data_IF_332053540305
#
_entry.id   IF_332053540305
#
_cell.length_a   1.000
_cell.length_b   1.000
_cell.length_c   1.000
_cell.angle_alpha   90.00
_cell.angle_beta   90.00
_cell.angle_gamma   90.00
#
_symmetry.space_group_name_H-M   'P 1'
#
loop_
_entity.id
_entity.type
_entity.pdbx_description
1 polymer ?
#
# COMPACT_ATOMS: atom_id res chain seq x y z
N UNK A 1 3.72 57.13 -35.91
CA UNK A 1 2.81 56.93 -37.23
C UNK A 1 1.38 56.98 -36.02
N UNK A 2 0.61 57.31 -36.23
CA UNK A 2 -0.23 57.32 -35.51
C UNK A 2 -1.45 55.97 -35.21
N UNK A 3 -1.77 56.05 -34.55
CA UNK A 3 -3.24 55.10 -34.48
C UNK A 3 -4.77 55.76 -34.38
N UNK A 4 -5.69 55.44 -35.34
CA UNK A 4 -7.19 55.94 -34.72
C UNK A 4 -8.07 54.72 -33.84
N UNK A 5 -8.73 55.31 -32.71
CA UNK A 5 -9.89 54.49 -32.10
C UNK A 5 -10.86 54.95 -33.03
N UNK A 6 -11.38 53.36 -33.23
CA UNK A 6 -13.30 53.69 -33.61
C UNK A 6 -14.04 53.18 -32.48
N UNK A 7 -14.62 53.70 -31.76
CA UNK A 7 -15.66 53.28 -30.76
C UNK A 7 -16.85 53.18 -31.64
N UNK A 8 -17.27 51.72 -31.37
CA UNK A 8 -18.66 51.81 -31.25
C UNK A 8 -19.41 51.62 -30.11
N UNK A 9 -20.53 52.38 -30.21
CA UNK A 9 -21.51 52.67 -29.24
C UNK A 9 -22.74 51.60 -29.84
N UNK A 10 -22.31 50.38 -28.89
CA UNK A 10 -24.04 49.48 -28.98
C UNK A 10 -25.09 49.97 -27.94
N UNK A 11 -25.96 50.68 -28.76
CA UNK A 11 -27.33 51.35 -27.30
C UNK A 11 -28.29 49.99 -26.82
N UNK A 12 -27.70 49.08 -26.06
CA UNK A 12 -28.42 48.34 -25.30
C UNK A 12 -30.32 48.74 -25.90
N UNK A 13 -31.02 48.52 -25.99
CA UNK A 13 -32.13 48.11 -26.34
C UNK A 13 -32.67 47.57 -24.72
N UNK A 14 -33.72 47.97 -24.27
CA UNK A 14 -33.65 46.86 -22.96
C UNK A 14 -34.94 46.84 -23.78
N UNK A 15 -35.51 45.13 -23.80
CA UNK A 15 -37.06 45.00 -24.33
C UNK A 15 -37.34 44.22 -23.12
N UNK A 16 -37.92 45.07 -22.16
CA UNK A 16 -38.59 44.06 -20.73
C UNK A 16 -39.96 43.72 -21.53
N UNK A 17 -39.53 42.25 -21.44
CA UNK A 17 -40.38 41.25 -22.01
C UNK A 17 -41.77 41.47 -20.95
N UNK A 18 -43.00 41.39 -20.21
CA UNK A 18 -44.21 41.47 -19.56
C UNK A 18 -44.00 39.63 -19.87
N UNK A 19 -43.71 39.28 -18.56
CA UNK A 19 -44.27 37.78 -18.80
C UNK A 19 -46.07 38.05 -18.10
N UNK A 20 -46.52 37.54 -18.65
CA UNK A 20 -47.69 37.66 -17.62
C UNK A 20 -47.87 36.45 -16.60
N UNK A 21 -48.60 36.96 -15.75
CA UNK A 21 -48.33 36.52 -14.48
C UNK A 21 -49.66 34.87 -14.47
N UNK A 22 -49.24 33.63 -14.13
CA UNK A 22 -49.72 32.37 -14.38
C UNK A 22 -51.46 32.64 -13.80
N UNK A 23 -52.75 32.88 -13.98
CA UNK A 23 -53.74 32.67 -13.08
C UNK A 23 -53.55 31.32 -11.92
N UNK A 24 -53.53 31.77 -10.92
CA UNK A 24 -53.91 30.86 -9.77
C UNK A 24 -55.13 30.34 -9.84
N UNK A 25 -54.81 28.98 -10.68
CA UNK A 25 -56.15 28.25 -10.58
C UNK A 25 -56.19 27.64 -9.49
N UNK A 26 -57.38 27.61 -8.42
CA UNK A 26 -57.61 27.40 -7.27
C UNK A 26 -57.33 26.21 -6.72
N UNK A 27 -56.43 26.17 -5.53
CA UNK A 27 -56.01 24.69 -5.02
C UNK A 27 -57.38 23.76 -5.17
N UNK A 28 -57.03 22.18 -5.49
CA UNK A 28 -57.97 21.32 -5.23
C UNK A 28 -58.33 21.23 -3.25
N UNK A 29 -59.61 20.97 -3.37
CA UNK A 29 -60.02 20.92 -1.64
C UNK A 29 -59.10 19.15 -1.37
N UNK A 30 -58.62 19.58 -0.03
CA UNK A 30 -57.64 18.85 0.78
C UNK A 30 -58.53 17.30 0.70
N UNK A 31 -57.85 16.59 0.01
CA UNK A 31 -57.92 14.88 -0.02
C UNK A 31 -58.03 14.45 1.59
N UNK A 32 -59.52 14.06 2.19
CA UNK A 32 -59.18 13.14 3.23
C UNK A 32 -58.05 12.18 2.74
N UNK A 33 -57.64 12.00 3.97
CA UNK A 33 -56.04 10.73 4.24
C UNK A 33 -57.11 9.84 4.23
N UNK A 34 -57.93 8.77 2.83
CA UNK A 34 -57.89 7.82 2.86
C UNK A 34 -57.21 6.64 3.91
N UNK A 35 -57.74 5.91 4.85
CA UNK A 35 -57.19 5.42 6.14
C UNK A 35 -56.49 3.93 5.71
N UNK A 36 -57.14 3.53 4.09
CA UNK A 36 -56.43 2.49 4.30
C UNK A 36 -54.74 2.59 3.28
N UNK A 37 -54.60 4.03 3.16
CA UNK A 37 -53.49 4.17 1.88
C UNK A 37 -52.57 3.61 3.44
N UNK A 38 -52.54 4.77 4.29
CA UNK A 38 -51.65 4.59 5.59
C UNK A 38 -51.21 3.69 6.18
N UNK A 39 -52.53 2.29 5.75
CA UNK A 39 -51.91 1.09 6.64
C UNK A 39 -51.09 0.23 6.07
N UNK A 40 -51.27 0.39 4.39
CA UNK A 40 -50.56 -0.13 3.35
C UNK A 40 -49.13 0.80 3.29
N UNK A 41 -48.68 1.77 3.34
CA UNK A 41 -47.87 2.49 3.60
C UNK A 41 -46.90 2.05 4.89
N UNK A 42 -47.43 1.77 6.07
CA UNK A 42 -47.14 1.32 7.05
C UNK A 42 -46.44 -0.10 6.72
N UNK A 43 -47.21 -1.16 6.16
CA UNK A 43 -46.81 -2.10 6.18
C UNK A 43 -45.08 -2.31 4.88
N UNK A 44 -45.72 -1.48 3.83
CA UNK A 44 -44.39 -1.41 2.71
C UNK A 44 -43.01 -1.02 3.82
N UNK A 45 -43.04 0.18 4.72
CA UNK A 45 -41.86 0.45 5.30
C UNK A 45 -41.61 -0.62 6.37
N UNK A 46 -42.22 -1.67 6.48
CA UNK A 46 -42.07 -2.16 7.85
C UNK A 46 -40.84 -3.97 7.14
N UNK A 47 -41.18 -3.92 5.45
CA UNK A 47 -40.71 -4.55 4.78
C UNK A 47 -39.57 -4.47 4.34
N UNK A 48 -38.74 -2.81 4.06
CA UNK A 48 -37.83 -2.57 3.30
C UNK A 48 -36.55 -2.79 3.97
N UNK A 49 -36.36 -2.72 5.28
CA UNK A 49 -35.16 -3.43 6.18
C UNK A 49 -34.48 -5.11 6.01
N UNK A 50 -36.03 -5.54 5.78
CA UNK A 50 -35.61 -7.24 5.78
C UNK A 50 -34.97 -7.65 4.25
N UNK A 51 -35.56 -6.72 3.25
CA UNK A 51 -35.23 -6.84 1.76
C UNK A 51 -33.32 -6.39 1.83
N UNK A 52 -33.42 -5.12 2.10
CA UNK A 52 -31.75 -4.65 2.66
C UNK A 52 -31.01 -5.52 3.23
N UNK A 53 -31.53 -6.13 4.26
CA UNK A 53 -30.34 -7.18 5.39
C UNK A 53 -29.91 -8.16 4.41
N UNK A 54 -31.10 -8.92 3.55
CA UNK A 54 -30.76 -10.04 2.53
C UNK A 54 -29.92 -10.07 1.41
N UNK A 55 -30.11 -8.79 0.57
CA UNK A 55 -28.98 -8.02 -0.45
C UNK A 55 -27.63 -7.73 0.11
N UNK A 56 -27.00 -7.41 1.44
CA UNK A 56 -25.80 -7.31 2.06
C UNK A 56 -25.57 -8.56 2.05
N UNK A 57 -26.67 -9.12 2.88
CA UNK A 57 -25.91 -10.56 2.86
C UNK A 57 -25.32 -10.85 1.56
N UNK A 58 -26.05 -11.29 0.84
CA UNK A 58 -25.57 -11.79 -0.58
C UNK A 58 -24.25 -11.50 -1.20
N UNK A 59 -24.25 -9.65 -0.85
CA UNK A 59 -23.02 -9.39 -1.51
C UNK A 59 -21.97 -9.85 -0.44
N UNK A 60 -21.87 -9.94 0.66
CA UNK A 60 -20.82 -10.09 1.44
C UNK A 60 -20.53 -11.83 1.36
N UNK A 61 -21.45 -12.63 1.31
CA UNK A 61 -21.31 -14.05 0.91
C UNK A 61 -20.50 -14.29 -0.53
N UNK A 62 -20.98 -13.36 -1.48
CA UNK A 62 -20.22 -13.14 -2.79
C UNK A 62 -18.23 -12.68 -2.87
N UNK A 63 -18.87 -11.82 -1.87
CA UNK A 63 -17.65 -11.07 -2.01
C UNK A 63 -16.42 -11.96 -0.99
N UNK A 64 -16.45 -13.09 -0.04
CA UNK A 64 -16.06 -13.97 1.20
C UNK A 64 -15.59 -15.12 -0.15
N UNK A 65 -16.82 -15.70 -0.96
CA UNK A 65 -16.54 -16.40 -2.12
C UNK A 65 -15.42 -16.02 -3.06
N UNK A 66 -15.30 -15.08 -3.98
CA UNK A 66 -14.42 -14.29 -4.60
C UNK A 66 -12.95 -14.50 -3.94
N UNK A 67 -12.70 -13.93 -2.55
CA UNK A 67 -11.66 -13.82 -2.07
C UNK A 67 -10.72 -15.20 -1.89
N UNK A 68 -12.15 -16.38 -1.30
CA UNK A 68 -11.45 -17.77 -0.97
C UNK A 68 -10.78 -17.73 -2.69
N UNK A 69 -11.72 -17.86 -3.40
CA UNK A 69 -11.65 -18.29 -4.54
C UNK A 69 -10.19 -17.60 -5.25
N UNK A 70 -9.80 -16.43 -5.18
CA UNK A 70 -8.66 -15.52 -5.13
C UNK A 70 -7.43 -16.28 -4.34
N UNK A 71 -7.17 -16.55 -3.09
CA UNK A 71 -6.19 -17.30 -2.38
C UNK A 71 -6.32 -18.85 -2.76
N UNK A 72 -7.75 -19.88 -3.42
CA UNK A 72 -7.65 -20.85 -4.11
C UNK A 72 -6.04 -20.99 -5.27
N UNK A 73 -6.28 -19.86 -6.18
CA UNK A 73 -5.70 -19.50 -7.64
C UNK A 73 -3.90 -19.12 -7.06
N UNK A 74 -3.80 -18.09 -5.90
CA UNK A 74 -2.84 -17.90 -5.47
C UNK A 74 -2.37 -18.79 -5.02
N UNK A 75 -2.47 -19.86 -4.10
CA UNK A 75 -2.03 -21.43 -3.70
C UNK A 75 -1.92 -22.08 -4.49
N UNK A 76 -2.78 -22.29 -5.12
CA UNK A 76 -2.65 -23.42 -6.78
C UNK A 76 -1.96 -23.08 -7.34
N UNK A 77 -0.98 -21.66 -7.78
CA UNK A 77 -0.13 -21.64 -8.84
C UNK A 77 1.04 -21.44 -8.14
N UNK A 78 1.16 -21.85 -6.99
CA UNK A 78 2.63 -21.74 -6.26
C UNK A 78 3.63 -20.47 -6.15
N UNK A 79 2.96 -18.91 -6.16
CA UNK A 79 3.31 -17.74 -5.88
C UNK A 79 2.96 -16.94 -4.29
N UNK A 80 3.00 -18.45 -3.40
CA UNK A 80 2.31 -17.87 -2.05
C UNK A 80 3.68 -17.72 -1.82
N UNK A 81 5.00 -18.33 -1.77
CA UNK A 81 5.69 -18.17 -0.74
C UNK A 81 6.44 -16.94 -1.35
N UNK A 82 6.87 -16.82 -2.66
CA UNK A 82 7.56 -15.28 -3.46
C UNK A 82 6.73 -14.16 -2.67
N UNK A 83 5.72 -14.68 -2.47
CA UNK A 83 4.69 -13.36 -2.07
C UNK A 83 4.82 -12.95 -0.76
N UNK A 84 4.57 -13.84 -0.04
CA UNK A 84 4.52 -14.28 1.39
C UNK A 84 5.83 -13.29 2.10
N UNK A 85 7.43 -13.72 1.21
CA UNK A 85 8.42 -13.42 1.28
C UNK A 85 8.47 -11.77 1.48
N UNK A 86 7.78 -11.30 0.08
CA UNK A 86 7.68 -9.99 0.15
C UNK A 86 6.79 -9.04 1.28
N UNK A 87 6.57 -9.67 1.32
CA UNK A 87 4.89 -9.32 2.27
C UNK A 87 6.01 -8.76 3.51
N UNK A 88 6.57 -9.55 4.16
CA UNK A 88 7.29 -10.15 5.25
C UNK A 88 8.18 -8.72 5.32
N UNK A 89 9.17 -8.78 4.15
CA UNK A 89 10.01 -7.77 4.22
C UNK A 89 9.64 -6.39 4.26
N UNK A 90 8.86 -6.01 3.91
CA UNK A 90 7.73 -4.68 3.94
C UNK A 90 7.28 -4.44 5.50
N UNK A 91 6.95 -5.51 5.65
CA UNK A 91 6.62 -5.02 7.11
C UNK A 91 7.86 -5.37 8.13
N UNK A 92 9.15 -5.98 7.81
CA UNK A 92 9.96 -6.21 8.50
C UNK A 92 10.54 -4.59 8.27
N UNK A 93 10.76 -4.13 7.39
CA UNK A 93 11.01 -2.90 6.69
C UNK A 93 10.32 -1.45 7.33
N UNK A 94 8.56 -1.57 7.70
CA UNK A 94 8.30 -1.08 8.52
C UNK A 94 8.40 -0.55 9.63
N UNK A 95 8.58 -2.04 10.52
CA UNK A 95 8.60 -2.25 12.11
C UNK A 95 10.19 -1.48 12.38
N UNK A 96 10.95 -1.62 11.32
CA UNK A 96 11.90 -0.84 11.81
C UNK A 96 12.53 0.81 11.73
N UNK A 97 11.92 1.03 10.63
CA UNK A 97 11.54 2.28 10.33
C UNK A 97 10.25 3.07 12.17
N UNK A 98 9.99 2.18 12.78
CA UNK A 98 9.10 2.98 14.00
C UNK A 98 10.28 2.63 15.34
N UNK A 99 10.79 1.28 14.98
CA UNK A 99 12.52 1.33 16.42
C UNK A 99 12.92 1.83 16.18
N UNK A 100 12.86 3.23 16.67
CA UNK A 100 14.20 4.42 16.50
C UNK A 100 15.44 4.07 17.96
N UNK A 101 14.65 3.30 18.85
CA UNK A 101 14.90 3.22 20.14
C UNK A 101 16.28 3.07 20.88
N UNK A 102 17.36 2.78 19.90
CA UNK A 102 18.49 1.71 20.33
C UNK A 102 19.96 1.82 19.40
N UNK A 103 19.15 3.37 18.98
CA UNK A 103 20.94 3.32 18.14
C UNK A 103 20.91 4.80 18.13
N UNK A 104 22.17 5.09 18.20
CA UNK A 104 23.05 6.54 18.39
C UNK A 104 24.54 6.52 17.68
N UNK A 105 24.55 7.74 16.59
CA UNK A 105 26.07 7.64 16.48
C UNK A 105 27.06 8.70 17.12
N UNK A 106 28.09 8.50 17.05
CA UNK A 106 29.07 7.27 17.05
C UNK A 106 28.64 6.20 17.65
N UNK A 107 28.79 5.24 16.27
CA UNK A 107 28.25 3.73 16.96
C UNK A 107 29.75 3.18 16.84
N UNK A 108 29.90 1.88 17.99
CA UNK A 108 31.05 1.10 17.54
C UNK A 108 30.14 -0.32 16.65
N UNK A 109 31.07 -0.30 15.15
CA UNK A 109 30.51 -1.52 15.14
C UNK A 109 31.24 -3.01 15.52
N UNK A 110 30.91 -3.91 15.05
CA UNK A 110 31.18 -5.41 15.89
C UNK A 110 33.13 -5.68 15.02
N UNK A 111 32.99 -5.19 13.82
CA UNK A 111 34.02 -5.58 13.15
C UNK A 111 35.26 -4.73 13.27
N UNK A 112 36.68 -5.48 13.67
CA UNK A 112 37.43 -4.00 13.61
C UNK A 112 38.53 -3.53 12.24
N UNK A 113 38.02 -5.10 11.49
CA UNK A 113 39.05 -4.40 9.97
C UNK A 113 38.06 -5.00 8.89
N UNK A 114 36.99 -4.23 8.50
CA UNK A 114 35.86 -4.49 7.53
C UNK A 114 36.47 -4.77 6.33
N UNK A 115 36.48 -6.07 5.59
CA UNK A 115 36.75 -5.94 4.19
C UNK A 115 35.86 -5.39 3.13
N UNK A 116 34.34 -4.87 3.28
CA UNK A 116 33.62 -4.06 2.58
C UNK A 116 32.57 -3.57 3.29
N UNK A 117 32.50 -2.77 3.23
CA UNK A 117 31.31 -1.42 3.37
C UNK A 117 30.30 -0.99 2.17
N UNK A 118 29.00 -1.33 2.32
CA UNK A 118 28.09 -0.92 1.30
C UNK A 118 26.65 -0.47 1.96
N UNK A 119 26.09 0.32 1.11
CA UNK A 119 25.01 0.95 1.70
C UNK A 119 23.60 0.50 1.03
N UNK A 120 22.89 0.10 2.26
CA UNK A 120 21.65 -0.64 2.00
C UNK A 120 20.22 -0.12 1.99
N UNK A 121 19.58 0.20 1.48
CA UNK A 121 18.27 0.85 1.93
C UNK A 121 17.29 1.07 3.30
N UNK A 122 18.16 2.04 3.82
CA UNK A 122 18.06 2.35 5.57
C UNK A 122 18.98 1.90 5.94
N UNK A 123 20.30 2.11 5.42
CA UNK A 123 21.23 1.44 6.55
C UNK A 123 22.23 0.62 5.57
N UNK A 124 23.40 0.32 6.48
CA UNK A 124 24.68 -0.12 5.69
C UNK A 124 24.84 -1.60 6.41
N UNK A 125 25.78 -2.02 5.42
CA UNK A 125 26.17 -3.73 5.65
C UNK A 125 27.33 -3.70 5.53
N UNK A 126 28.35 -4.20 6.63
CA UNK A 126 29.15 -4.66 6.61
C UNK A 126 29.63 -5.87 7.24
N UNK A 127 31.07 -6.16 5.76
CA UNK A 127 31.17 -7.68 5.32
C UNK A 127 33.13 -8.13 6.47
N UNK A 128 33.05 -8.40 7.23
CA UNK A 128 34.33 -8.82 8.00
C UNK A 128 34.83 -10.09 7.52
N UNK A 129 35.91 -10.37 8.01
CA UNK A 129 36.66 -12.05 7.26
C UNK A 129 35.63 -13.05 7.56
N UNK A 130 34.88 -13.11 8.99
CA UNK A 130 33.75 -14.07 9.36
C UNK A 130 33.00 -13.63 9.55
N UNK A 131 32.24 -12.56 9.92
CA UNK A 131 31.04 -11.77 10.22
C UNK A 131 30.58 -10.60 9.07
N UNK A 132 28.75 -11.12 8.97
CA UNK A 132 28.17 -10.05 8.12
C UNK A 132 27.64 -9.54 9.49
N UNK A 133 27.52 -7.73 9.19
CA UNK A 133 26.77 -7.03 10.09
C UNK A 133 25.59 -6.03 9.58
N UNK A 134 24.55 -5.83 9.45
CA UNK A 134 23.54 -4.71 8.83
C UNK A 134 23.32 -4.21 10.14
N UNK A 135 23.22 -2.77 10.04
CA UNK A 135 23.16 -1.49 10.42
C UNK A 135 21.96 -1.15 9.69
N UNK A 136 21.39 -0.39 10.86
CA UNK A 136 20.03 0.49 10.58
C UNK A 136 20.87 1.71 10.34
N UNK A 137 19.88 2.93 9.75
CA UNK A 137 20.79 4.41 9.39
C UNK A 137 20.93 4.92 10.64
N UNK A 138 20.15 4.95 12.20
CA UNK A 138 20.39 5.46 13.21
C UNK A 138 21.25 4.31 14.21
N UNK A 139 22.02 3.36 13.86
CA UNK A 139 23.27 3.09 14.22
C UNK A 139 23.15 1.39 15.08
N UNK A 140 21.95 0.98 14.99
CA UNK A 140 21.48 0.18 15.81
C UNK A 140 21.27 -1.24 14.53
N UNK A 141 22.26 -2.46 15.62
CA UNK A 141 22.33 -3.66 14.58
C UNK A 141 20.92 -4.41 14.09
N UNK A 142 20.79 -4.62 12.99
CA UNK A 142 20.09 -5.43 12.74
C UNK A 142 19.71 -6.78 12.70
N UNK A 143 21.02 -7.15 12.08
CA UNK A 143 21.46 -8.37 11.48
C UNK A 143 22.31 -9.14 11.38
N UNK A 144 22.97 -10.19 12.06
CA UNK A 144 24.72 -10.81 12.31
C UNK A 144 24.33 -12.00 11.61
N UNK A 145 25.27 -12.25 10.96
CA UNK A 145 25.52 -13.39 9.94
C UNK A 145 27.02 -14.00 9.91
N UNK A 146 27.42 -15.35 10.23
CA UNK A 146 28.83 -15.96 10.61
C UNK A 146 28.89 -17.05 9.02
N UNK A 147 29.03 -16.70 7.60
CA UNK A 147 29.01 -17.72 6.49
C UNK A 147 29.86 -18.37 6.73
N UNK A 148 31.27 -17.93 7.63
CA UNK A 148 32.38 -18.73 7.14
C UNK A 148 32.71 -19.13 6.34
N UNK A 149 33.09 -18.14 4.87
CA UNK A 149 32.82 -18.11 3.73
C UNK A 149 34.91 -17.92 4.15
N UNK A 150 35.74 -18.90 3.08
CA UNK A 150 37.06 -18.25 2.77
C UNK A 150 37.50 -17.20 2.41
N UNK A 151 37.08 -16.74 1.32
CA UNK A 151 37.29 -15.88 0.65
C UNK A 151 34.98 -14.95 0.30
N UNK A 152 34.54 -14.37 1.37
CA UNK A 152 33.41 -13.54 1.12
C UNK A 152 33.66 -12.87 0.59
N UNK A 153 32.22 -12.41 -0.68
CA UNK A 153 32.30 -11.28 -1.11
C UNK A 153 30.94 -10.56 -1.14
N UNK A 154 30.66 -9.34 -0.84
CA UNK A 154 29.29 -8.44 -0.40
C UNK A 154 28.55 -8.25 -2.09
N UNK A 155 27.82 -8.63 -2.01
CA UNK A 155 26.92 -7.71 -3.82
C UNK A 155 25.62 -7.04 -2.99
N UNK A 156 25.13 -5.71 -3.49
CA UNK A 156 24.01 -5.23 -3.07
C UNK A 156 23.21 -4.87 -3.98
N UNK A 157 21.99 -5.05 -3.56
CA UNK A 157 20.59 -4.77 -4.63
C UNK A 157 19.79 -4.00 -3.87
N UNK A 158 19.83 -2.79 -3.43
CA UNK A 158 18.28 -2.03 -2.89
C UNK A 158 18.73 -2.15 -1.63
N UNK A 159 17.54 -3.04 -1.22
CA UNK A 159 17.05 -3.97 -0.09
C UNK A 159 16.99 -5.13 0.39
N UNK A 160 18.45 -5.61 -0.56
CA UNK A 160 18.76 -7.20 -0.54
C UNK A 160 19.91 -7.10 -0.41
N UNK A 161 20.72 -7.89 0.21
CA UNK A 161 22.33 -8.35 -0.12
C UNK A 161 22.60 -9.69 -0.53
N UNK A 162 23.73 -9.85 -1.01
CA UNK A 162 24.04 -11.44 -1.26
C UNK A 162 25.48 -11.72 -0.88
N UNK A 163 25.78 -12.95 -0.19
CA UNK A 163 27.26 -13.34 0.39
C UNK A 163 27.44 -14.42 -0.50
N UNK A 164 28.70 -14.37 -1.07
CA UNK A 164 29.08 -15.61 -1.39
C UNK A 164 30.95 -15.72 -1.92
N UNK A 165 30.77 -17.32 -1.25
CA UNK A 165 32.50 -17.08 -1.37
C UNK A 165 32.96 -17.61 -3.02
N UNK A 166 33.80 -16.27 -2.97
CA UNK A 166 34.53 -16.37 -3.91
C UNK A 166 35.50 -17.44 -4.43
N UNK A 167 35.87 -18.51 -3.56
CA UNK A 167 36.80 -19.28 -3.88
C UNK A 167 35.93 -20.74 -4.02
N UNK A 168 34.81 -20.64 -3.22
CA UNK A 168 33.68 -21.63 -3.47
C UNK A 168 32.67 -21.68 -4.10
N UNK A 169 31.55 -22.82 -3.46
CA UNK A 169 30.21 -22.62 -4.43
C UNK A 169 29.01 -21.94 -3.57
N UNK A 170 29.26 -21.35 -2.45
CA UNK A 170 28.25 -21.19 -1.35
C UNK A 170 27.71 -19.60 -1.90
N UNK A 171 26.62 -19.36 -1.56
CA UNK A 171 25.75 -18.18 -1.86
C UNK A 171 24.50 -18.07 -0.83
N UNK A 172 24.76 -17.16 0.03
CA UNK A 172 23.46 -16.98 1.17
C UNK A 172 23.06 -14.96 0.61
N UNK A 173 21.86 -15.25 0.38
CA UNK A 173 21.31 -14.11 -0.11
C UNK A 173 20.24 -13.36 1.25
N UNK A 174 20.13 -12.28 1.73
CA UNK A 174 19.92 -12.02 2.67
C UNK A 174 18.61 -10.50 2.09
N UNK A 175 17.97 -10.48 3.11
CA UNK A 175 16.98 -9.41 3.03
C UNK A 175 17.68 -8.19 4.55
N UNK A 176 17.29 -7.46 4.83
CA UNK A 176 17.73 -6.34 5.93
C UNK A 176 17.82 -7.20 7.34
N UNK A 177 17.12 -8.08 7.40
CA UNK A 177 16.18 -8.68 8.45
C UNK A 177 16.30 -9.89 9.27
N UNK A 178 16.95 -10.82 7.76
CA UNK A 178 16.88 -12.37 7.91
C UNK A 178 17.43 -12.61 6.48
N UNK A 179 17.83 -13.99 6.51
CA UNK A 179 18.34 -14.97 5.34
C UNK A 179 17.15 -14.98 4.40
N UNK A 180 16.98 -14.96 3.10
CA UNK A 180 15.92 -15.26 2.24
C UNK A 180 16.69 -16.54 1.98
N UNK A 181 17.28 -17.06 1.39
CA UNK A 181 18.07 -17.85 0.73
C UNK A 181 19.50 -18.38 1.49
N UNK A 182 19.95 -19.58 0.72
CA UNK A 182 20.90 -20.08 1.41
C UNK A 182 21.96 -21.41 0.72
N UNK A 183 22.60 -21.31 -0.10
CA UNK A 183 22.40 -22.75 -0.81
C UNK A 183 23.94 -22.79 -1.27
N UNK A 184 24.80 -24.41 -1.03
CA UNK A 184 25.43 -24.81 -1.80
C UNK A 184 25.66 -25.56 -3.13
N UNK A 185 26.65 -24.84 -3.76
CA UNK A 185 26.02 -25.05 -5.48
C UNK A 185 27.09 -26.55 -5.48
N UNK A 186 26.99 -27.38 -5.77
CA UNK A 186 27.68 -28.73 -6.02
C UNK A 186 28.21 -28.50 -7.17
N UNK A 187 29.43 -28.88 -7.38
CA UNK A 187 30.06 -28.63 -8.87
C UNK A 187 30.29 -29.92 -9.54
#
# INVERSE_FOLDING_TARGET
GQTPEAGIRGTSGDISLRVPKPVRRGAPPPKTPDPAAGETAARLKSLTPLYKQRQHRRRVFFAVVIAALAVAVVVMTGTLSASLALLGDTIDSAILYVDRTDGGWPATTGITDPLQIELLAGGFVELGAEDVLVYSAYGSKILSLQPSYARPVLAVGGTRFAVYNRAGNELTVCSRTRTLYSQNFDS
#
